data_IF_646444673523
#
_entry.id   IF_646444673523
#
_cell.length_a   1.000
_cell.length_b   1.000
_cell.length_c   1.000
_cell.angle_alpha   90.00
_cell.angle_beta   90.00
_cell.angle_gamma   90.00
#
_symmetry.space_group_name_H-M   'P 1'
#
loop_
_entity.id
_entity.type
_entity.pdbx_description
1 polymer ?
#
# COMPACT_ATOMS: atom_id res chain seq x y z
N UNK A 1 -13.93 -20.19 -21.17
CA UNK A 1 -13.66 -18.73 -21.41
C UNK A 1 -13.95 -18.10 -19.98
N UNK A 2 -12.83 -17.99 -19.02
CA UNK A 2 -13.17 -17.36 -17.83
C UNK A 2 -13.59 -15.98 -17.88
N UNK A 3 -14.51 -15.75 -17.03
CA UNK A 3 -14.56 -14.38 -16.77
C UNK A 3 -14.48 -13.62 -15.42
N UNK A 4 -13.44 -12.42 -15.25
CA UNK A 4 -13.13 -12.52 -13.55
C UNK A 4 -13.57 -10.94 -13.36
N UNK A 5 -14.21 -10.71 -12.70
CA UNK A 5 -14.63 -9.36 -11.95
C UNK A 5 -13.44 -8.67 -11.26
N UNK A 6 -12.97 -7.75 -11.32
CA UNK A 6 -12.18 -7.42 -10.28
C UNK A 6 -12.27 -5.48 -9.73
N UNK A 7 -11.86 -5.61 -8.41
CA UNK A 7 -12.78 -3.69 -7.94
C UNK A 7 -11.32 -3.28 -7.01
N UNK A 8 -10.79 -2.67 -7.69
CA UNK A 8 -10.18 -1.40 -7.05
C UNK A 8 -9.75 -0.39 -7.07
N UNK A 9 -10.47 0.49 -6.17
CA UNK A 9 -10.81 1.84 -5.88
C UNK A 9 -9.63 2.34 -5.43
N UNK A 10 -8.40 2.40 -4.93
CA UNK A 10 -6.84 3.28 -4.37
C UNK A 10 -5.68 2.79 -5.53
N UNK A 11 -5.36 3.52 -5.20
CA UNK A 11 -3.64 3.77 -6.01
C UNK A 11 -3.03 2.53 -5.92
N UNK A 12 -2.81 2.24 -4.65
CA UNK A 12 -2.13 0.77 -4.45
C UNK A 12 -2.76 -0.35 -5.16
N UNK A 13 -4.12 -0.27 -4.65
CA UNK A 13 -4.85 -1.58 -4.88
C UNK A 13 -5.04 -1.46 -6.45
N UNK A 14 -5.48 -0.81 -7.71
CA UNK A 14 -5.07 0.02 -9.20
C UNK A 14 -3.63 -1.13 -8.98
N UNK A 15 -2.55 -0.59 -8.80
CA UNK A 15 -1.00 -1.16 -9.43
C UNK A 15 -1.13 -2.74 -9.15
N UNK A 16 -1.26 -3.24 -7.82
CA UNK A 16 -1.53 -4.39 -7.60
C UNK A 16 -2.68 -5.52 -8.66
N UNK A 17 -3.88 -4.83 -8.96
CA UNK A 17 -4.81 -5.20 -9.78
C UNK A 17 -4.00 -5.57 -11.06
N UNK A 18 -3.53 -4.35 -11.82
CA UNK A 18 -2.93 -4.49 -12.82
C UNK A 18 -1.82 -5.67 -13.40
N UNK A 19 -0.86 -5.57 -12.01
CA UNK A 19 -0.19 -6.65 -11.83
C UNK A 19 -0.74 -8.15 -12.17
N UNK A 20 -1.81 -8.55 -10.47
CA UNK A 20 -2.48 -10.03 -10.71
C UNK A 20 -2.68 -10.00 -12.14
N UNK A 21 -3.93 -8.81 -13.04
CA UNK A 21 -4.12 -9.43 -14.06
C UNK A 21 -3.26 -9.90 -15.28
N UNK A 22 -2.12 -9.26 -15.26
CA UNK A 22 -1.09 -9.60 -16.19
C UNK A 22 -0.34 -10.84 -15.64
N UNK A 23 -0.58 -11.35 -14.50
CA UNK A 23 -0.38 -12.86 -13.80
C UNK A 23 -1.30 -13.82 -14.51
N UNK A 24 -2.32 -13.40 -14.04
CA UNK A 24 -3.57 -14.39 -14.42
C UNK A 24 -3.55 -14.40 -15.91
N UNK A 25 -3.15 -13.33 -16.93
CA UNK A 25 -3.38 -13.26 -18.28
C UNK A 25 -2.60 -14.10 -18.86
N UNK A 26 -0.97 -14.10 -17.96
CA UNK A 26 0.25 -15.42 -18.34
C UNK A 26 -0.20 -16.79 -18.07
N UNK A 27 -1.14 -17.08 -17.00
CA UNK A 27 -1.43 -18.36 -16.87
C UNK A 27 -2.71 -18.82 -17.17
N UNK A 28 -3.37 -18.16 -17.45
CA UNK A 28 -5.18 -18.28 -18.60
C UNK A 28 -5.24 -17.10 -19.77
N UNK A 29 -4.60 -17.48 -20.41
CA UNK A 29 -4.61 -16.29 -21.67
C UNK A 29 -5.72 -15.96 -22.30
N UNK A 30 -6.79 -16.82 -22.09
CA UNK A 30 -8.18 -16.48 -22.87
C UNK A 30 -9.00 -15.66 -21.46
N UNK A 31 -8.78 -15.22 -20.20
CA UNK A 31 -9.27 -14.64 -19.39
C UNK A 31 -10.01 -13.21 -19.72
N UNK A 32 -11.46 -12.91 -19.97
CA UNK A 32 -11.92 -11.64 -19.66
C UNK A 32 -11.82 -11.07 -18.29
N UNK A 33 -11.46 -9.53 -18.16
CA UNK A 33 -11.67 -8.98 -16.98
C UNK A 33 -12.58 -7.90 -17.15
N UNK A 34 -13.61 -7.56 -15.79
CA UNK A 34 -14.24 -6.17 -16.25
C UNK A 34 -14.67 -5.96 -14.98
N UNK A 35 -14.94 -4.34 -14.82
CA UNK A 35 -15.17 -4.11 -13.12
C UNK A 35 -15.07 -2.56 -12.35
N UNK A 36 -14.34 -2.63 -11.93
CA UNK A 36 -13.62 -1.11 -11.21
C UNK A 36 -12.78 -0.94 -11.40
N UNK A 37 -11.67 0.17 -11.83
CA UNK A 37 -10.27 0.11 -11.76
C UNK A 37 -10.11 1.45 -12.60
N UNK A 38 -8.80 1.57 -12.55
CA UNK A 38 -8.52 3.03 -12.65
C UNK A 38 -7.07 2.74 -14.59
N UNK A 39 -6.20 3.52 -14.96
CA UNK A 39 -5.86 3.51 -16.02
C UNK A 39 -4.89 2.15 -16.01
N UNK A 40 -4.41 2.33 -15.16
CA UNK A 40 -3.15 1.01 -15.08
C UNK A 40 -4.48 -0.38 -15.62
N UNK A 41 -5.06 -0.68 -14.46
CA UNK A 41 -5.91 -2.03 -14.87
C UNK A 41 -6.42 -1.86 -15.92
N UNK A 42 -6.96 -0.64 -16.95
CA UNK A 42 -7.25 -0.26 -18.05
C UNK A 42 -6.02 -0.71 -19.63
N UNK A 43 -4.99 -0.51 -19.20
CA UNK A 43 -3.91 -0.73 -19.81
C UNK A 43 -3.74 -2.38 -19.76
N UNK A 44 -4.27 -2.80 -18.58
CA UNK A 44 -3.88 -4.36 -18.33
C UNK A 44 -5.08 -5.54 -18.76
N UNK A 45 -6.02 -4.61 -19.65
CA UNK A 45 -7.24 -5.33 -19.93
C UNK A 45 -8.41 -5.45 -19.25
N UNK A 46 -8.38 -4.23 -18.07
CA UNK A 46 -9.73 -4.36 -17.34
C UNK A 46 -11.10 -3.57 -18.38
N UNK A 47 -12.21 -3.85 -18.75
CA UNK A 47 -13.02 -3.28 -19.69
C UNK A 47 -14.25 -2.59 -18.01
N UNK A 48 -13.78 -1.47 -17.86
CA UNK A 48 -13.83 -0.34 -16.86
C UNK A 48 -15.30 -0.46 -17.07
N UNK A 49 -16.52 -1.41 -15.99
CA UNK A 49 -17.69 -0.98 -15.93
C UNK A 49 -17.67 0.27 -15.34
N UNK A 50 -16.96 1.04 -14.19
CA UNK A 50 -16.60 1.82 -13.63
C UNK A 50 -15.32 2.59 -13.13
N UNK A 51 -15.30 3.72 -13.32
CA UNK A 51 -13.55 4.31 -13.17
C UNK A 51 -13.33 4.29 -11.92
N UNK A 52 -12.16 4.11 -11.11
CA UNK A 52 -11.66 4.63 -10.08
C UNK A 52 -11.47 5.77 -9.88
N UNK A 53 -11.30 7.02 -10.56
CA UNK A 53 -11.50 8.33 -10.83
C UNK A 53 -12.61 9.12 -10.02
N UNK A 54 -13.93 7.72 -10.67
CA UNK A 54 -14.91 8.33 -10.51
C UNK A 54 -15.41 8.27 -9.30
N UNK A 55 -14.68 7.40 -8.67
CA UNK A 55 -15.73 6.88 -6.51
C UNK A 55 -14.07 6.90 -5.91
N UNK A 56 -13.18 7.12 -6.18
CA UNK A 56 -11.95 7.55 -5.50
C UNK A 56 -11.79 8.44 -5.05
N UNK A 57 -12.67 9.66 -4.73
CA UNK A 57 -12.74 10.99 -4.24
C UNK A 57 -12.82 10.95 -2.87
N UNK A 58 -11.67 11.63 -2.33
CA UNK A 58 -12.07 12.95 -1.61
C UNK A 58 -12.77 12.55 -0.10
N UNK A 59 -12.25 13.98 0.38
CA UNK A 59 -12.57 14.12 2.35
C UNK A 59 -13.33 14.13 2.67
N UNK A 60 -14.16 13.52 3.66
CA UNK A 60 -15.46 13.02 4.07
C UNK A 60 -16.47 14.44 3.85
N UNK A 61 -16.11 15.88 3.83
CA UNK A 61 -16.57 16.95 3.51
C UNK A 61 -17.65 16.81 1.73
N UNK A 62 -16.61 16.01 1.01
CA UNK A 62 -16.97 15.99 -0.44
C UNK A 62 -17.54 14.74 -0.85
N UNK A 63 -17.61 13.42 0.06
CA UNK A 63 -18.50 12.14 -0.02
C UNK A 63 -19.84 12.74 -0.05
N UNK A 64 -20.21 14.03 1.25
CA UNK A 64 -21.33 13.69 1.28
C UNK A 64 -22.20 14.60 -0.37
N UNK A 65 -21.36 15.13 -0.69
CA UNK A 65 -21.74 16.14 -1.94
C UNK A 65 -22.36 15.69 -3.05
N UNK A 66 -21.19 14.09 -3.24
CA UNK A 66 -20.85 13.21 -4.32
C UNK A 66 -21.59 12.27 -4.00
N UNK A 67 -21.78 11.79 -2.66
CA UNK A 67 -23.19 10.51 -2.61
C UNK A 67 -23.82 9.91 -3.31
N UNK A 68 -24.87 10.85 -4.36
CA UNK A 68 -25.95 10.49 -5.32
C UNK A 68 -25.06 9.53 -6.64
N UNK A 69 -23.86 10.02 -7.06
CA UNK A 69 -23.03 9.94 -7.90
C UNK A 69 -22.21 8.39 -7.56
N UNK A 70 -21.44 8.77 -6.55
CA UNK A 70 -21.36 7.08 -5.82
C UNK A 70 -22.22 6.62 -5.78
N UNK A 71 -23.25 6.19 -5.44
CA UNK A 71 -23.97 5.29 -5.55
C UNK A 71 -24.71 4.95 -6.79
N UNK A 72 -24.96 5.75 -7.88
CA UNK A 72 -24.70 5.63 -8.96
C UNK A 72 -24.18 4.44 -9.67
N UNK A 73 -22.89 4.97 -8.89
CA UNK A 73 -21.69 3.98 -10.17
C UNK A 73 -21.67 2.98 -9.85
N UNK A 74 -21.54 2.86 -7.92
CA UNK A 74 -21.80 1.79 -7.26
C UNK A 74 -23.00 0.60 -7.69
N UNK A 75 -24.10 0.86 -8.37
CA UNK A 75 -25.49 0.34 -8.86
C UNK A 75 -25.52 0.01 -10.46
N UNK A 76 -24.52 0.57 -10.90
CA UNK A 76 -23.99 -0.04 -12.54
C UNK A 76 -23.19 -0.81 -12.60
N UNK A 77 -21.95 -1.30 -11.09
CA UNK A 77 -21.38 -2.50 -10.75
C UNK A 77 -22.30 -3.67 -9.97
N UNK A 78 -23.12 -3.22 -9.41
CA UNK A 78 -24.26 -4.13 -9.16
C UNK A 78 -25.04 -4.89 -10.26
N UNK A 79 -25.13 -4.05 -11.25
CA UNK A 79 -25.93 -4.12 -12.35
C UNK A 79 -25.14 -5.62 -13.48
N UNK A 80 -23.92 -4.96 -13.63
CA UNK A 80 -22.91 -5.60 -14.17
C UNK A 80 -22.78 -6.99 -13.59
N UNK A 81 -22.55 -7.24 -12.19
CA UNK A 81 -22.37 -8.81 -12.02
C UNK A 81 -23.71 -9.37 -12.14
N UNK A 82 -24.82 -9.23 -12.17
CA UNK A 82 -26.06 -9.79 -12.35
C UNK A 82 -26.23 -9.96 -13.77
N UNK A 83 -25.90 -9.26 -14.69
CA UNK A 83 -25.75 -9.25 -16.03
C UNK A 83 -24.65 -10.19 -16.09
N UNK A 84 -23.64 -10.23 -16.31
CA UNK A 84 -22.26 -10.58 -16.97
C UNK A 84 -21.98 -12.17 -15.97
N UNK A 85 -22.49 -12.52 -14.84
CA UNK A 85 -22.12 -13.42 -14.16
C UNK A 85 -20.51 -14.38 -13.93
N UNK A 86 -19.88 -13.21 -13.29
CA UNK A 86 -18.48 -13.58 -13.75
C UNK A 86 -18.26 -15.32 -12.74
N UNK A 87 -17.24 -15.64 -13.29
CA UNK A 87 -16.82 -17.07 -12.60
C UNK A 87 -15.83 -17.04 -11.32
N UNK A 88 -15.86 -15.43 -10.97
CA UNK A 88 -15.01 -15.42 -10.14
C UNK A 88 -14.81 -13.80 -9.80
N UNK A 89 -14.78 -13.63 -8.75
CA UNK A 89 -14.74 -12.11 -8.30
C UNK A 89 -13.62 -11.75 -7.31
N UNK A 90 -12.46 -10.71 -7.66
CA UNK A 90 -11.40 -10.46 -7.34
C UNK A 90 -11.36 -9.03 -6.56
N UNK A 91 -11.88 -8.74 -5.36
CA UNK A 91 -12.09 -7.32 -4.16
C UNK A 91 -10.44 -6.88 -3.62
N UNK A 92 -9.68 -6.26 -4.50
CA UNK A 92 -8.90 -5.20 -3.66
C UNK A 92 -8.64 -4.20 -2.93
N UNK A 93 -7.98 -4.11 -1.66
CA UNK A 93 -8.77 -3.34 -0.65
C UNK A 93 -9.64 -2.66 -0.98
N UNK A 94 -9.97 -1.41 -0.64
CA UNK A 94 -11.21 -0.45 -0.65
C UNK A 94 -12.34 -1.15 -0.01
N UNK A 95 -12.40 -1.37 1.11
CA UNK A 95 -13.60 -2.01 2.10
C UNK A 95 -14.75 -1.61 2.39
N UNK A 96 -14.78 -0.22 2.04
CA UNK A 96 -16.42 0.35 2.02
C UNK A 96 -17.25 -0.31 1.21
N UNK A 97 -16.67 -0.07 -0.02
CA UNK A 97 -17.44 -0.96 -0.96
C UNK A 97 -17.62 -2.18 -1.62
N UNK A 98 -16.10 -2.54 -1.24
CA UNK A 98 -16.06 -3.79 -1.76
C UNK A 98 -15.86 -5.37 -0.72
N UNK A 99 -16.60 -4.48 0.80
CA UNK A 99 -17.34 -5.66 1.23
C UNK A 99 -18.88 -5.69 1.39
N UNK A 100 -19.56 -4.70 0.77
CA UNK A 100 -20.87 -4.59 0.11
C UNK A 100 -20.75 -5.38 -1.00
N UNK A 101 -20.08 -5.56 -2.21
CA UNK A 101 -19.69 -6.12 -3.66
C UNK A 101 -19.89 -7.66 -3.04
N UNK A 102 -19.17 -7.94 -1.96
CA UNK A 102 -18.85 -9.34 -1.47
C UNK A 102 -20.46 -9.83 -1.02
N UNK A 103 -21.05 -9.06 -0.31
CA UNK A 103 -22.47 -9.09 -0.10
C UNK A 103 -23.27 -9.56 -1.20
N UNK A 104 -23.55 -8.91 -2.26
CA UNK A 104 -24.14 -9.32 -3.48
C UNK A 104 -23.31 -10.89 -4.30
N UNK A 105 -21.97 -10.43 -4.39
CA UNK A 105 -21.61 -11.54 -4.90
C UNK A 105 -22.03 -12.84 -4.58
N UNK A 106 -22.15 -12.91 -2.95
CA UNK A 106 -22.53 -14.16 -2.04
C UNK A 106 -23.92 -14.91 -2.61
N UNK A 107 -24.84 -13.70 -2.64
CA UNK A 107 -26.15 -13.86 -3.04
C UNK A 107 -26.27 -14.51 -4.78
N UNK A 108 -25.16 -14.22 -5.55
CA UNK A 108 -25.40 -14.89 -6.97
C UNK A 108 -24.44 -16.06 -7.15
N UNK A 109 -24.06 -16.20 -5.93
CA UNK A 109 -23.16 -17.77 -5.78
C UNK A 109 -22.10 -17.48 -6.31
N UNK A 110 -21.49 -16.49 -6.77
CA UNK A 110 -19.49 -16.15 -7.27
C UNK A 110 -18.47 -16.35 -6.29
N UNK A 111 -17.54 -17.12 -6.15
CA UNK A 111 -16.34 -17.21 -5.60
C UNK A 111 -16.06 -15.35 -5.41
N UNK A 112 -15.39 -15.10 -3.92
CA UNK A 112 -15.03 -13.90 -3.92
C UNK A 112 -13.44 -14.29 -3.35
N UNK A 113 -12.40 -13.67 -3.75
CA UNK A 113 -11.23 -13.55 -3.36
C UNK A 113 -11.13 -12.08 -3.05
N UNK A 114 -10.38 -11.72 -1.62
CA UNK A 114 -10.29 -10.60 -1.02
C UNK A 114 -8.79 -10.54 -1.07
N UNK A 115 -8.05 -9.41 -1.88
CA UNK A 115 -6.71 -9.43 -2.14
C UNK A 115 -6.49 -8.34 -1.09
N UNK A 116 -5.47 -7.99 -1.15
CA UNK A 116 -4.84 -6.66 0.30
C UNK A 116 -6.05 -6.85 1.35
N UNK A 117 -5.71 -7.38 2.36
CA UNK A 117 -7.05 -7.17 3.70
C UNK A 117 -7.28 -5.85 4.46
N UNK A 118 -8.35 -5.51 4.76
CA UNK A 118 -9.15 -4.03 5.51
C UNK A 118 -8.43 -4.65 6.30
N UNK A 119 -7.46 -3.35 6.96
CA UNK A 119 -7.51 -3.61 8.56
C UNK A 119 -8.48 -3.62 9.36
N UNK A 120 -9.28 -4.72 9.39
CA UNK A 120 -10.11 -5.02 10.23
C UNK A 120 -9.39 -5.50 11.87
N UNK A 121 -8.04 -6.42 11.68
CA UNK A 121 -7.50 -6.50 13.12
C UNK A 121 -7.48 -5.11 13.89
N UNK A 122 -6.82 -4.32 13.16
CA UNK A 122 -6.60 -2.48 14.08
C UNK A 122 -8.16 -2.25 14.44
N UNK A 123 -9.29 -2.11 13.90
CA UNK A 123 -10.55 -1.32 14.00
C UNK A 123 -11.97 -2.25 13.58
N UNK A 124 -12.85 -1.79 13.85
CA UNK A 124 -14.01 -2.32 13.01
C UNK A 124 -13.90 -3.92 13.06
N UNK A 125 -13.37 -4.58 14.37
CA UNK A 125 -13.39 -6.11 14.32
C UNK A 125 -14.59 -7.03 14.14
N UNK A 126 -15.54 -6.15 14.45
CA UNK A 126 -17.30 -6.87 13.99
C UNK A 126 -17.44 -6.65 12.85
N UNK A 127 -16.81 -6.45 11.61
CA UNK A 127 -16.97 -6.92 10.15
C UNK A 127 -16.05 -8.15 9.76
N UNK A 128 -15.82 -8.29 10.61
CA UNK A 128 -14.88 -10.19 10.07
C UNK A 128 -15.96 -10.87 9.48
N UNK A 129 -17.27 -10.60 11.04
CA UNK A 129 -18.36 -11.33 10.87
C UNK A 129 -19.06 -11.30 9.25
N UNK A 130 -18.99 -10.51 8.68
CA UNK A 130 -19.34 -10.22 7.46
C UNK A 130 -18.30 -11.16 6.24
N UNK A 131 -16.84 -10.48 6.21
CA UNK A 131 -16.01 -11.23 5.74
C UNK A 131 -16.24 -12.93 5.69
N UNK A 132 -16.03 -13.35 6.65
CA UNK A 132 -16.59 -14.61 7.28
C UNK A 132 -17.66 -15.08 5.99
N UNK A 133 -18.78 -14.94 6.29
CA UNK A 133 -19.98 -15.32 5.32
C UNK A 133 -19.60 -14.76 3.70
N UNK A 134 -19.10 -13.68 3.17
CA UNK A 134 -19.23 -13.27 1.98
C UNK A 134 -17.67 -13.59 1.12
N UNK A 135 -16.98 -13.84 1.67
CA UNK A 135 -15.58 -14.07 1.04
C UNK A 135 -15.27 -15.21 1.12
N UNK A 136 -15.00 -15.75 0.22
CA UNK A 136 -14.56 -17.49 -0.27
C UNK A 136 -12.84 -17.51 0.47
N UNK A 137 -12.17 -16.64 -0.09
CA UNK A 137 -10.50 -16.60 -0.18
C UNK A 137 -9.96 -15.31 0.72
N UNK A 138 -9.65 -14.89 1.96
CA UNK A 138 -8.84 -13.70 2.04
C UNK A 138 -7.43 -13.82 2.09
N UNK A 139 -6.94 -12.97 0.89
CA UNK A 139 -5.47 -12.75 0.70
C UNK A 139 -4.33 -11.90 1.01
N UNK A 140 -3.98 -12.21 2.15
CA UNK A 140 -3.17 -10.95 2.93
C UNK A 140 -2.04 -10.68 3.10
N UNK A 141 -1.60 -9.35 2.68
CA UNK A 141 0.28 -9.44 2.17
C UNK A 141 1.02 -8.96 3.47
N UNK A 142 0.65 -9.20 4.68
CA UNK A 142 1.05 -8.77 6.36
C UNK A 142 0.95 -10.56 6.61
N UNK A 143 2.32 -10.94 7.19
CA UNK A 143 2.20 -12.32 8.30
C UNK A 143 1.28 -12.66 9.32
N UNK A 144 1.10 -11.54 9.75
CA UNK A 144 0.03 -11.42 11.07
C UNK A 144 -1.33 -11.35 10.52
N UNK A 145 -1.75 -11.06 10.04
CA UNK A 145 -2.70 -10.96 9.49
C UNK A 145 -3.79 -12.27 8.93
N UNK A 146 -3.05 -13.47 8.45
CA UNK A 146 -3.48 -14.94 8.31
C UNK A 146 -3.98 -15.57 9.64
N UNK A 147 -3.17 -15.40 10.65
CA UNK A 147 -3.35 -15.75 12.17
C UNK A 147 -4.96 -15.02 12.75
N UNK A 148 -5.01 -14.37 12.65
CA UNK A 148 -6.16 -12.55 12.78
C UNK A 148 -7.09 -13.50 12.26
N UNK A 149 -7.46 -13.84 11.21
CA UNK A 149 -8.62 -14.33 10.34
C UNK A 149 -8.60 -15.34 10.24
N UNK A 150 -8.01 -16.77 10.68
CA UNK A 150 -7.64 -17.89 10.66
C UNK A 150 -8.70 -18.34 12.24
N UNK A 151 -8.28 -17.14 13.21
CA UNK A 151 -8.39 -17.17 14.39
C UNK A 151 -10.37 -16.87 14.30
N UNK A 152 -10.62 -16.03 13.69
CA UNK A 152 -11.85 -16.12 13.71
C UNK A 152 -13.04 -17.21 12.35
N UNK A 153 -12.31 -17.96 11.89
CA UNK A 153 -12.37 -18.71 11.23
C UNK A 153 -12.97 -18.70 9.75
N UNK A 154 -12.36 -17.57 9.12
CA UNK A 154 -11.90 -17.31 7.61
C UNK A 154 -10.64 -17.76 7.11
N UNK A 155 -11.05 -18.45 6.01
CA UNK A 155 -9.93 -19.21 5.15
C UNK A 155 -9.11 -18.11 4.69
N UNK A 156 -8.04 -17.85 4.66
CA UNK A 156 -6.62 -16.57 4.74
C UNK A 156 -5.34 -17.69 4.18
N UNK A 157 -5.12 -16.54 3.56
CA UNK A 157 -3.20 -16.92 3.31
C UNK A 157 -2.72 -15.59 3.32
N UNK A 158 -1.52 -15.89 3.86
CA UNK A 158 -0.31 -15.17 3.65
C UNK A 158 0.10 -15.34 2.51
N UNK A 159 0.29 -14.42 1.38
CA UNK A 159 0.44 -14.33 -0.03
C UNK A 159 1.85 -13.58 -0.52
N UNK A 160 2.39 -13.25 0.85
CA UNK A 160 3.30 -11.82 0.75
C UNK A 160 3.49 -10.79 0.21
N UNK A 161 4.07 -9.80 0.29
CA UNK A 161 3.67 -8.52 0.20
C UNK A 161 4.42 -7.84 -1.27
N UNK A 162 3.20 -7.56 -2.41
CA UNK A 162 3.93 -7.01 -3.44
C UNK A 162 4.77 -6.22 -3.51
N UNK A 163 5.13 -5.37 -2.79
CA UNK A 163 6.37 -4.55 -2.95
C UNK A 163 7.85 -5.10 -2.51
N UNK A 164 8.24 -6.35 -1.61
CA UNK A 164 8.85 -7.14 -1.59
C UNK A 164 9.34 -7.65 -2.70
N UNK A 165 8.64 -7.77 -3.86
CA UNK A 165 8.99 -8.43 -4.73
C UNK A 165 9.60 -7.56 -6.08
N UNK A 166 9.71 -6.39 -5.63
CA UNK A 166 10.23 -5.35 -6.33
C UNK A 166 11.81 -5.01 -6.46
N UNK A 167 12.26 -5.15 -7.65
CA UNK A 167 13.57 -4.83 -7.70
C UNK A 167 14.01 -3.95 -7.15
N UNK A 168 15.28 -3.39 -6.82
CA UNK A 168 16.19 -2.28 -5.99
C UNK A 168 16.20 -2.21 -7.13
N UNK A 169 16.29 -0.46 -6.49
CA UNK A 169 16.44 0.95 -7.36
C UNK A 169 18.11 0.67 -8.15
N UNK A 170 17.88 1.07 -9.69
CA UNK A 170 19.21 0.82 -10.38
C UNK A 170 19.69 1.65 -10.24
N UNK A 171 19.30 2.79 -9.82
CA UNK A 171 20.18 4.52 -10.28
C UNK A 171 21.10 4.31 -9.01
N UNK A 172 22.24 4.55 -9.56
CA UNK A 172 23.74 4.95 -8.49
C UNK A 172 23.19 6.47 -8.42
N UNK A 173 24.07 6.48 -6.66
CA UNK A 173 24.35 7.56 -6.40
C UNK A 173 24.53 8.80 -6.71
N UNK A 174 25.56 8.67 -7.55
CA UNK A 174 26.11 9.94 -8.25
C UNK A 174 25.57 10.29 -10.24
N UNK A 175 24.44 9.31 -10.68
CA UNK A 175 23.53 9.66 -11.16
C UNK A 175 22.54 10.55 -10.54
N UNK A 176 21.85 10.15 -9.26
CA UNK A 176 20.91 10.45 -8.81
C UNK A 176 21.40 11.87 -8.45
N UNK A 177 22.06 11.99 -8.02
CA UNK A 177 23.59 13.60 -7.58
C UNK A 177 23.13 14.17 -8.68
N UNK A 178 23.81 13.91 -9.83
CA UNK A 178 23.90 14.85 -11.40
C UNK A 178 22.67 15.26 -11.62
N UNK A 179 21.24 14.48 -11.80
CA UNK A 179 19.98 14.91 -12.07
C UNK A 179 19.41 15.74 -11.55
N UNK A 180 19.52 15.85 -10.02
CA UNK A 180 18.89 16.59 -9.07
C UNK A 180 19.61 17.51 -8.30
N UNK A 181 21.12 18.15 -8.97
CA UNK A 181 21.76 18.92 -8.72
C UNK A 181 22.03 18.96 -7.17
N UNK A 182 22.37 18.02 -6.56
CA UNK A 182 22.58 17.39 -5.08
C UNK A 182 24.36 17.29 -5.09
N UNK A 183 24.44 17.43 -3.83
CA UNK A 183 26.20 16.82 -3.50
C UNK A 183 26.29 15.57 -3.23
N UNK A 184 26.88 14.69 -3.64
CA UNK A 184 27.14 13.45 -3.26
C UNK A 184 28.08 12.84 -2.68
N UNK A 185 29.00 14.12 -1.78
CA UNK A 185 29.83 13.77 -0.90
C UNK A 185 28.89 14.09 0.43
N UNK A 186 27.85 14.66 0.68
CA UNK A 186 26.83 14.92 1.76
C UNK A 186 26.12 13.47 2.75
N UNK A 187 26.18 14.04 3.62
CA UNK A 187 24.88 12.84 3.36
C UNK A 187 23.40 13.19 3.24
N UNK A 188 22.62 12.76 3.03
CA UNK A 188 21.36 13.30 2.76
C UNK A 188 20.23 12.59 3.55
N UNK A 189 19.45 13.14 3.90
CA UNK A 189 18.28 13.09 4.62
C UNK A 189 16.55 12.67 3.81
N UNK A 190 15.83 11.57 3.98
CA UNK A 190 15.01 11.59 3.04
C UNK A 190 13.63 12.30 3.90
N UNK A 191 12.47 13.29 3.56
CA UNK A 191 11.41 13.69 4.01
C UNK A 191 10.05 13.12 2.96
N UNK A 192 10.08 11.97 3.60
CA UNK A 192 8.52 11.75 3.26
C UNK A 192 7.39 11.67 4.31
N UNK A 193 6.86 13.19 3.39
CA UNK A 193 5.92 13.42 4.18
C UNK A 193 4.51 12.51 3.90
N UNK A 194 3.89 12.26 3.26
CA UNK A 194 2.82 11.28 2.50
C UNK A 194 2.65 11.54 1.07
N UNK A 195 1.51 10.70 0.29
CA UNK A 195 1.14 11.30 -0.57
C UNK A 195 -0.16 11.80 -0.81
N UNK A 196 -1.10 12.25 0.32
CA UNK A 196 -2.07 13.14 -0.22
C UNK A 196 -2.01 14.13 0.56
N UNK A 197 -2.79 15.05 -0.45
CA UNK A 197 -2.82 16.37 0.03
C UNK A 197 -2.63 17.00 1.60
N UNK A 198 -3.54 16.15 1.95
CA UNK A 198 -3.76 16.33 3.98
C UNK A 198 -2.76 15.76 4.37
N UNK A 199 -1.92 14.73 3.81
CA UNK A 199 -0.82 14.58 4.98
C UNK A 199 0.46 15.05 4.39
N UNK A 200 0.55 16.14 3.17
CA UNK A 200 1.45 17.14 3.29
C UNK A 200 1.18 18.51 3.90
N UNK A 201 -0.24 18.97 4.01
CA UNK A 201 -0.16 20.04 4.52
C UNK A 201 0.21 19.24 6.29
N UNK A 202 -0.48 18.85 6.65
CA UNK A 202 0.14 18.17 8.35
C UNK A 202 1.54 17.92 8.59
N UNK A 203 1.83 16.70 7.90
CA UNK A 203 3.43 16.25 7.74
C UNK A 203 4.63 17.23 7.28
N UNK A 204 4.17 17.97 6.73
CA UNK A 204 5.52 18.35 5.46
C UNK A 204 5.73 20.07 6.79
N UNK A 205 5.35 20.65 7.97
CA UNK A 205 5.74 21.76 8.29
C UNK A 205 6.76 21.65 9.40
N UNK A 206 6.56 20.44 10.21
CA UNK A 206 8.09 19.70 11.04
C UNK A 206 8.69 19.27 10.28
N UNK A 207 8.44 18.87 9.09
CA UNK A 207 9.80 18.08 8.59
C UNK A 207 10.66 19.36 8.00
N UNK A 208 10.47 20.39 7.30
CA UNK A 208 10.95 21.52 6.97
C UNK A 208 11.45 22.12 8.26
N UNK A 209 10.96 22.25 9.07
CA UNK A 209 11.68 22.89 10.46
C UNK A 209 13.08 21.32 11.49
N UNK A 210 12.63 20.32 10.93
CA UNK A 210 13.65 19.77 10.92
C UNK A 210 14.49 20.13 10.76
N UNK A 211 14.74 20.01 8.84
CA UNK A 211 16.22 20.55 8.29
C UNK A 211 16.49 21.38 8.67
N UNK A 212 16.02 22.82 9.25
CA UNK A 212 16.76 23.82 9.58
C UNK A 212 17.35 23.77 10.93
N UNK A 213 16.85 22.68 11.45
CA UNK A 213 17.24 22.64 12.84
C UNK A 213 18.52 21.56 12.97
N UNK A 214 18.61 20.47 12.15
CA UNK A 214 19.75 19.98 11.60
C UNK A 214 20.73 20.76 10.97
N UNK A 215 20.51 21.57 9.97
CA UNK A 215 21.70 22.58 9.39
C UNK A 215 22.37 22.63 8.19
N UNK A 216 22.98 22.56 7.50
CA UNK A 216 23.53 22.65 6.05
C UNK A 216 24.61 21.50 5.61
N UNK A 217 24.82 20.85 6.76
CA UNK A 217 25.80 19.81 6.33
C UNK A 217 25.16 18.43 5.70
N UNK A 218 23.81 18.00 6.24
CA UNK A 218 23.10 17.83 5.27
C UNK A 218 22.77 17.86 3.77
N UNK A 219 22.31 17.04 2.82
CA UNK A 219 20.88 17.47 2.03
C UNK A 219 20.01 17.00 2.19
N UNK A 220 18.73 17.43 2.46
CA UNK A 220 17.67 16.71 2.38
C UNK A 220 16.94 16.86 0.78
N UNK A 221 16.18 16.11 1.21
CA UNK A 221 15.58 15.22 -0.18
C UNK A 221 13.60 15.00 0.44
N UNK A 222 12.97 15.22 -0.70
CA UNK A 222 11.30 15.49 -0.53
C UNK A 222 10.48 14.66 -1.86
N UNK A 223 10.60 13.46 -2.29
CA UNK A 223 10.23 12.94 -3.21
C UNK A 223 8.95 13.16 -3.00
N UNK A 224 8.28 13.67 -4.43
CA UNK A 224 7.09 13.56 -4.57
C UNK A 224 6.64 12.71 -5.20
N UNK A 225 5.16 12.64 -4.44
CA UNK A 225 4.73 11.24 -4.82
C UNK A 225 3.83 11.64 -6.25
N UNK A 226 3.53 10.56 -7.46
CA UNK A 226 2.78 10.66 -8.87
C UNK A 226 1.66 11.00 -8.43
N UNK A 227 1.17 10.84 -7.46
CA UNK A 227 -0.06 11.24 -6.94
C UNK A 227 -0.76 13.10 -6.93
N UNK A 228 0.35 13.82 -7.14
CA UNK A 228 0.20 14.93 -7.01
C UNK A 228 0.30 16.05 -8.20
N UNK A 229 -0.87 16.98 -8.23
CA UNK A 229 -0.93 17.68 -9.31
C UNK A 229 0.30 18.92 -9.44
N UNK A 230 0.50 18.82 -10.42
CA UNK A 230 1.24 19.94 -10.90
C UNK A 230 1.27 21.32 -9.99
N UNK A 231 -0.09 22.19 -9.97
CA UNK A 231 -0.31 23.39 -8.61
C UNK A 231 0.22 22.87 -7.22
N UNK A 232 0.10 21.85 -6.51
CA UNK A 232 0.87 21.05 -5.31
C UNK A 232 2.34 20.92 -5.54
N UNK A 233 2.28 20.22 -6.28
CA UNK A 233 4.25 19.97 -6.41
C UNK A 233 4.68 21.47 -6.22
N UNK A 234 3.88 22.50 -7.39
CA UNK A 234 4.88 23.83 -7.09
C UNK A 234 4.91 24.55 -5.73
N UNK A 235 3.71 24.53 -5.31
CA UNK A 235 3.65 25.26 -3.78
C UNK A 235 4.26 24.21 -3.01
N UNK A 236 4.85 22.45 -3.12
CA UNK A 236 5.77 21.96 -2.19
C UNK A 236 7.14 23.01 -2.84
N UNK A 237 7.51 22.77 -3.75
CA UNK A 237 8.92 23.37 -4.38
C UNK A 237 9.24 24.45 -3.60
N UNK A 238 8.19 25.75 -3.59
CA UNK A 238 8.48 27.22 -3.09
C UNK A 238 8.78 27.10 -1.35
N UNK A 239 7.93 26.11 -0.90
CA UNK A 239 8.15 25.75 0.64
C UNK A 239 9.58 24.89 0.38
N UNK A 240 9.83 23.97 0.30
CA UNK A 240 10.43 22.98 0.27
C UNK A 240 12.17 24.70 0.21
N UNK A 241 12.37 25.19 -0.67
CA UNK A 241 12.97 25.86 -1.43
C UNK A 241 13.69 26.91 0.04
N UNK A 242 12.63 27.61 0.55
CA UNK A 242 12.97 28.30 1.83
C UNK A 242 13.52 27.29 2.94
N UNK A 243 13.71 26.18 3.10
CA UNK A 243 14.38 25.14 4.04
C UNK A 243 15.24 24.80 3.99
N UNK A 244 16.08 24.92 2.11
CA UNK A 244 16.76 24.14 2.27
C UNK A 244 16.65 22.49 1.45
N UNK A 245 15.43 22.24 1.50
CA UNK A 245 14.88 21.13 0.88
C UNK A 245 14.97 20.89 -0.53
N UNK A 246 15.41 19.59 -0.79
CA UNK A 246 15.20 20.01 -2.46
C UNK A 246 14.08 18.95 -2.85
N UNK A 247 13.35 19.16 -3.64
CA UNK A 247 12.49 18.47 -4.38
C UNK A 247 12.77 17.33 -5.70
N UNK A 248 12.42 15.99 -5.52
CA UNK A 248 13.17 15.64 -6.55
C UNK A 248 11.63 14.26 -6.55
N UNK A 249 12.04 13.15 -7.98
CA UNK A 249 10.81 12.44 -8.59
C UNK A 249 10.95 11.08 -7.98
N UNK A 250 11.94 10.63 -7.75
CA UNK A 250 11.90 9.26 -7.17
C UNK A 250 12.30 8.78 -5.55
N UNK A 251 10.91 8.80 -4.89
CA UNK A 251 11.44 8.48 -3.65
C UNK A 251 11.60 6.53 -2.96
N UNK A 252 11.73 6.11 -3.92
CA UNK A 252 12.62 4.77 -4.21
C UNK A 252 14.42 4.76 -3.83
N UNK A 253 14.75 5.74 -5.28
CA UNK A 253 16.19 6.54 -5.06
C UNK A 253 16.52 6.94 -3.56
N UNK A 254 15.49 7.72 -3.15
CA UNK A 254 15.89 8.68 -1.69
C UNK A 254 16.13 7.90 -1.18
N UNK A 255 14.88 6.70 -0.62
CA UNK A 255 15.53 5.33 0.53
C UNK A 255 16.55 4.60 0.45
N UNK A 256 17.18 4.70 -1.19
CA UNK A 256 17.86 4.17 -1.18
C UNK A 256 19.40 4.47 -0.69
N UNK A 257 19.62 5.78 -1.07
CA UNK A 257 20.81 6.69 -1.15
C UNK A 257 20.49 7.14 0.31
N UNK A 258 19.50 7.64 0.92
CA UNK A 258 19.36 8.64 2.01
C UNK A 258 20.32 7.66 3.78
N UNK A 259 20.97 8.54 4.04
CA UNK A 259 21.65 7.84 5.31
C UNK A 259 20.92 7.58 6.58
N UNK A 260 19.57 8.54 6.53
CA UNK A 260 17.99 8.17 7.11
C UNK A 260 17.13 8.81 6.61
N UNK A 261 15.67 8.63 7.43
CA UNK A 261 14.44 9.56 6.62
C UNK A 261 13.01 9.39 8.06
N UNK A 262 12.62 10.85 7.77
CA UNK A 262 11.27 10.74 8.36
C UNK A 262 10.02 10.26 7.17
N UNK A 263 9.57 9.45 7.68
CA UNK A 263 8.45 8.65 6.82
C UNK A 263 7.27 8.90 7.80
N UNK A 264 6.45 9.71 6.17
CA UNK A 264 4.43 9.42 7.10
C UNK A 264 3.89 7.85 6.96
N UNK A 265 3.37 7.30 8.47
CA UNK A 265 2.81 6.41 8.06
C UNK A 265 2.46 5.62 6.82
N UNK A 266 2.41 4.67 6.58
CA UNK A 266 1.93 3.75 5.11
C UNK A 266 2.77 3.00 4.90
N UNK A 267 2.46 2.71 3.12
CA UNK A 267 3.16 2.08 2.32
C UNK A 267 5.11 2.07 2.43
N UNK A 268 5.06 3.81 2.35
CA UNK A 268 6.34 4.06 2.53
C UNK A 268 6.82 3.33 3.46
N UNK A 269 6.30 3.45 4.64
CA UNK A 269 7.37 2.54 5.63
C UNK A 269 7.80 0.92 5.11
N UNK A 270 7.29 0.46 4.57
CA UNK A 270 7.14 -0.88 4.12
C UNK A 270 8.30 -1.01 3.02
N UNK A 271 8.18 0.10 2.29
CA UNK A 271 9.08 0.38 1.35
C UNK A 271 10.38 0.87 1.84
N UNK A 272 10.68 1.56 2.71
CA UNK A 272 11.67 1.81 3.38
C UNK A 272 12.20 0.82 4.18
N UNK A 273 11.82 -0.10 5.09
CA UNK A 273 12.10 -1.08 5.50
C UNK A 273 13.17 -2.21 4.33
N UNK A 274 11.52 -2.47 2.91
CA UNK A 274 12.33 -3.57 2.04
C UNK A 274 13.84 -2.66 1.34
N UNK A 275 13.84 -1.79 1.56
CA UNK A 275 15.28 -1.04 1.06
C UNK A 275 15.96 -1.16 1.90
N UNK A 276 15.76 -0.90 3.11
CA UNK A 276 17.02 -1.07 4.44
C UNK A 276 17.59 0.13 4.87
N UNK A 277 16.77 1.06 4.30
CA UNK A 277 16.85 2.11 4.86
C UNK A 277 16.35 2.65 6.57
N UNK A 278 17.46 3.25 7.19
CA UNK A 278 17.23 3.54 8.42
C UNK A 278 15.94 5.02 9.02
N UNK A 279 15.72 4.61 9.33
CA UNK A 279 14.02 5.48 9.44
C UNK A 279 13.15 5.87 10.69
N UNK A 280 12.91 6.84 11.34
CA UNK A 280 11.48 7.13 11.94
C UNK A 280 10.11 7.40 11.47
N UNK A 281 8.95 6.91 11.83
CA UNK A 281 7.69 7.09 11.49
C UNK A 281 7.09 8.05 11.88
N UNK A 282 6.55 9.29 11.40
CA UNK A 282 5.78 10.24 11.66
C UNK A 282 4.16 10.00 11.26
N UNK A 283 3.07 10.51 12.12
CA UNK A 283 1.52 10.10 11.96
C UNK A 283 1.18 11.67 12.68
N UNK A 284 0.44 12.20 12.09
CA UNK A 284 -0.26 13.50 12.23
C UNK A 284 -1.88 13.15 11.24
N UNK A 285 -2.64 13.24 12.04
CA UNK A 285 -4.12 13.63 11.55
C UNK A 285 -4.49 14.69 12.21
N UNK A 286 -6.27 15.13 12.25
CA UNK A 286 -6.76 16.11 12.69
C UNK A 286 -7.12 15.80 14.25
N UNK A 287 -7.74 16.81 15.25
CA UNK A 287 -7.50 16.42 16.63
C UNK A 287 -8.87 16.10 16.46
N UNK A 288 -9.22 15.78 16.08
CA UNK A 288 -11.39 14.81 16.55
C UNK A 288 -10.97 13.38 15.57
N UNK A 289 -9.96 13.41 14.63
CA UNK A 289 -9.99 11.70 13.78
C UNK A 289 -8.84 11.34 14.89
N UNK A 290 -8.33 11.84 15.42
CA UNK A 290 -7.28 11.18 16.78
C UNK A 290 -7.91 10.89 17.75
N UNK A 291 -8.61 12.09 18.28
CA UNK A 291 -9.27 11.54 19.40
C UNK A 291 -10.56 10.46 19.12
N UNK A 292 -11.22 10.18 18.62
CA UNK A 292 -12.08 8.65 17.99
C UNK A 292 -10.74 8.00 17.83
N UNK A 293 -9.82 7.65 16.90
CA UNK A 293 -8.79 6.44 16.91
C UNK A 293 -8.25 5.97 18.06
N UNK A 294 -7.98 7.26 19.07
CA UNK A 294 -7.51 6.34 20.58
C UNK A 294 -8.70 5.80 21.11
N UNK A 295 -10.08 5.99 20.89
CA UNK A 295 -11.20 5.02 21.18
C UNK A 295 -11.29 3.87 20.70
N UNK A 296 -10.95 3.79 19.35
CA UNK A 296 -11.08 2.70 18.50
C UNK A 296 -10.73 1.74 18.44
N UNK A 297 -9.20 2.50 17.78
CA UNK A 297 -7.77 1.77 17.30
C UNK A 297 -7.37 1.01 18.84
N UNK A 298 -7.03 -0.45 18.41
CA UNK A 298 -6.32 -0.94 19.54
C UNK A 298 -5.60 -1.92 18.97
N UNK A 299 -4.10 -1.35 18.72
CA UNK A 299 -3.09 -1.83 18.43
C UNK A 299 -1.56 -1.28 19.14
N UNK A 300 -0.41 -2.07 19.07
CA UNK A 300 0.56 -1.66 20.14
C UNK A 300 1.20 -0.89 19.07
N UNK A 301 1.30 -0.65 17.77
CA UNK A 301 2.65 0.12 17.01
C UNK A 301 1.25 0.89 15.76
N UNK A 302 1.55 1.91 15.54
CA UNK A 302 1.05 3.01 13.98
C UNK A 302 1.82 2.79 12.91
N UNK A 303 3.56 2.32 13.69
CA UNK A 303 4.21 2.16 12.20
C UNK A 303 3.58 0.43 12.00
N UNK A 304 3.51 -0.08 10.54
CA UNK A 304 3.29 -1.69 9.97
C UNK A 304 4.77 -2.25 10.34
N UNK A 305 6.10 -1.35 10.16
CA UNK A 305 7.08 -2.38 10.42
C UNK A 305 7.11 -2.88 11.83
N UNK A 306 6.39 -2.10 12.93
CA UNK A 306 7.02 -2.11 14.13
C UNK A 306 5.92 -3.59 14.53
N UNK A 307 4.42 -3.32 14.15
CA UNK A 307 3.52 -4.77 14.14
C UNK A 307 3.86 -5.57 13.41
N UNK A 308 4.55 -5.70 12.07
CA UNK A 308 5.15 -7.00 11.47
C UNK A 308 6.19 -7.44 12.53
N UNK A 309 7.02 -6.64 13.53
CA UNK A 309 8.37 -7.27 13.92
C UNK A 309 7.69 -7.37 15.52
N UNK A 310 6.67 -7.09 15.93
CA UNK A 310 5.84 -7.53 17.30
C UNK A 310 6.47 -6.59 18.57
N UNK A 311 7.74 -6.08 17.98
CA UNK A 311 8.23 -4.90 18.95
C UNK A 311 8.75 -3.19 18.31
N UNK A 312 8.77 -2.34 18.92
CA UNK A 312 9.56 -1.15 18.30
C UNK A 312 10.55 -1.31 17.66
N UNK A 313 10.82 -1.45 16.68
CA UNK A 313 12.23 -1.60 15.84
C UNK A 313 12.40 -0.10 15.38
N UNK A 314 11.73 0.55 15.01
CA UNK A 314 11.53 2.34 14.34
C UNK A 314 10.78 3.07 15.51
N UNK A 315 11.49 4.38 15.36
CA UNK A 315 10.69 5.55 16.49
C UNK A 315 9.39 5.37 16.05
N UNK A 316 8.40 5.94 16.38
CA UNK A 316 7.14 6.52 16.21
C UNK A 316 6.92 7.74 16.89
N UNK A 317 6.57 8.79 16.04
CA UNK A 317 6.02 9.86 16.65
C UNK A 317 5.12 10.70 16.05
N UNK A 318 4.10 10.56 16.81
CA UNK A 318 2.52 10.71 16.72
C UNK A 318 1.81 12.03 17.40
N UNK A 319 1.53 12.42 16.57
CA UNK A 319 0.56 13.80 16.94
C UNK A 319 1.24 14.88 17.65
N UNK A 320 0.86 15.09 19.16
CA UNK A 320 2.23 15.82 19.87
C UNK A 320 3.41 15.83 20.21
N UNK A 321 3.65 14.22 19.96
CA UNK A 321 5.23 13.49 19.62
C UNK A 321 5.81 14.39 18.36
N UNK A 322 5.11 14.40 17.51
CA UNK A 322 6.02 14.65 15.91
C UNK A 322 6.14 16.57 16.01
N UNK A 323 6.94 16.57 16.56
CA UNK A 323 7.81 18.15 16.60
C UNK A 323 9.20 18.14 16.13
N UNK A 324 9.67 19.45 15.71
CA UNK A 324 10.95 18.78 14.77
C UNK A 324 12.22 18.49 15.57
N UNK A 325 11.94 19.07 17.17
CA UNK A 325 13.02 19.27 18.08
C UNK A 325 12.96 17.22 18.40
N UNK A 326 12.02 16.64 18.65
CA UNK A 326 12.02 15.10 18.76
C UNK A 326 12.24 14.60 17.37
N UNK A 327 11.69 14.89 16.56
CA UNK A 327 12.13 14.42 15.15
C UNK A 327 14.06 14.27 14.40
N UNK A 328 14.62 15.23 15.65
CA UNK A 328 16.38 16.17 15.80
C UNK A 328 16.45 14.43 16.18
N UNK A 329 15.84 14.73 17.71
CA UNK A 329 16.56 14.10 18.82
C UNK A 329 16.31 12.64 17.72
N UNK A 330 15.87 12.39 17.73
CA UNK A 330 15.61 10.33 17.16
C UNK A 330 16.15 10.21 15.85
N UNK A 331 16.40 11.05 15.26
CA UNK A 331 17.09 11.34 13.79
C UNK A 331 18.35 10.94 13.81
N UNK A 332 19.40 12.27 15.25
CA UNK A 332 20.56 12.53 14.71
C UNK A 332 21.36 11.21 15.22
N UNK A 333 20.55 10.03 15.51
CA UNK A 333 21.28 8.69 16.41
C UNK A 333 21.65 8.21 14.69
N UNK A 334 20.45 8.02 14.20
CA UNK A 334 20.18 7.12 12.88
C UNK A 334 21.58 7.76 11.93
N UNK A 335 21.84 9.34 12.14
CA UNK A 335 22.83 10.20 11.21
C UNK A 335 24.61 10.27 11.70
N UNK A 336 24.59 9.73 13.29
CA UNK A 336 25.48 9.90 13.50
C UNK A 336 26.28 9.02 13.84
N UNK A 337 25.86 7.67 14.59
CA UNK A 337 26.25 6.42 15.16
C UNK A 337 25.92 5.30 14.18
N UNK A 338 27.06 4.72 13.80
CA UNK A 338 27.05 3.71 12.97
C UNK A 338 26.69 2.45 13.54
N UNK A 339 26.58 2.30 14.72
CA UNK A 339 25.82 1.17 15.52
C UNK A 339 24.37 1.25 15.65
N UNK A 340 23.87 2.22 15.78
CA UNK A 340 22.76 2.73 15.89
C UNK A 340 21.61 2.14 14.59
N UNK A 341 22.66 2.47 13.03
CA UNK A 341 22.25 2.25 11.86
C UNK A 341 22.16 0.78 11.64
N UNK A 342 23.06 0.22 11.89
CA UNK A 342 23.52 -0.83 11.72
C UNK A 342 22.85 -2.12 12.24
N UNK A 343 22.20 -1.63 13.77
CA UNK A 343 21.06 -2.07 14.44
C UNK A 343 19.40 -2.18 13.95
N UNK A 344 19.27 -0.84 13.86
CA UNK A 344 18.47 -1.20 13.23
C UNK A 344 17.94 -1.62 11.45
N UNK A 345 19.28 -1.61 10.41
CA UNK A 345 18.40 -1.97 9.11
C UNK A 345 18.82 -3.74 9.74
N UNK A 346 20.00 -3.87 10.75
CA UNK A 346 19.27 -5.31 10.89
C UNK A 346 18.00 -6.01 10.81
N UNK A 347 16.82 -5.24 11.81
CA UNK A 347 15.70 -4.86 12.21
C UNK A 347 15.20 -5.19 10.80
N UNK A 348 15.72 -4.10 9.75
CA UNK A 348 14.86 -3.87 9.17
C UNK A 348 14.78 -4.85 8.13
N UNK A 349 15.93 -5.87 7.69
CA UNK A 349 16.04 -7.38 7.05
C UNK A 349 15.33 -7.91 7.55
N UNK A 350 15.43 -8.23 8.58
CA UNK A 350 14.40 -9.15 9.48
C UNK A 350 12.54 -9.11 8.74
N UNK A 351 12.41 -7.87 9.01
CA UNK A 351 11.07 -7.76 9.02
C UNK A 351 10.67 -7.47 7.05
N UNK A 352 11.67 -7.18 6.13
CA UNK A 352 12.03 -7.84 4.72
C UNK A 352 11.82 -8.88 4.32
N UNK A 353 12.64 -10.04 5.22
CA UNK A 353 12.22 -11.15 5.21
C UNK A 353 11.07 -12.05 5.71
N UNK A 354 10.39 -11.30 6.43
CA UNK A 354 8.88 -11.78 6.86
C UNK A 354 7.80 -11.69 6.08
N UNK A 355 8.01 -10.87 4.77
CA UNK A 355 6.85 -10.12 4.17
C UNK A 355 7.22 -10.37 2.62
N UNK A 356 8.35 -11.96 2.69
CA UNK A 356 7.85 -13.14 0.83
C UNK A 356 7.58 -14.20 1.74
N UNK A 357 7.08 -14.52 0.74
CA UNK A 357 7.11 -16.07 1.02
C UNK A 357 7.26 -16.96 -0.16
N UNK A 358 8.32 -17.90 0.74
CA UNK A 358 9.58 -18.56 -0.75
C UNK A 358 9.74 -18.39 -1.87
N UNK A 359 10.06 -18.82 -3.06
CA UNK A 359 10.80 -18.52 -4.02
C UNK A 359 9.68 -17.97 -4.67
N UNK A 360 8.33 -18.08 -4.55
CA UNK A 360 7.27 -17.31 -5.56
C UNK A 360 7.45 -15.66 -5.17
N UNK A 361 7.20 -15.16 -6.20
CA UNK A 361 6.37 -13.61 -6.05
C UNK A 361 5.28 -13.42 -5.33
N UNK A 362 4.31 -12.63 -4.38
CA UNK A 362 3.12 -12.56 -4.04
C UNK A 362 2.17 -12.46 -5.60
N UNK A 363 2.59 -11.92 -6.04
CA UNK A 363 1.53 -11.08 -7.37
C UNK A 363 1.10 -12.91 -7.76
N UNK A 364 2.53 -13.83 -8.03
CA UNK A 364 2.10 -15.20 -8.67
C UNK A 364 1.15 -16.06 -8.11
N UNK A 365 1.69 -16.02 -6.53
CA UNK A 365 1.16 -16.71 -5.22
C UNK A 365 -0.44 -16.34 -5.35
N UNK A 366 -0.87 -14.98 -5.20
CA UNK A 366 -2.25 -14.45 -5.05
C UNK A 366 -2.92 -15.46 -6.71
N UNK A 367 -2.20 -15.13 -7.77
CA UNK A 367 -2.78 -15.42 -9.14
C UNK A 367 -3.60 -16.91 -8.83
N UNK A 368 -2.37 -17.75 -8.38
CA UNK A 368 -2.67 -19.52 -8.45
C UNK A 368 -3.63 -19.62 -7.71
N UNK A 369 -3.68 -19.08 -6.13
CA UNK A 369 -4.85 -19.13 -5.55
C UNK A 369 -5.95 -18.69 -5.52
N UNK A 370 -6.19 -17.60 -6.37
CA UNK A 370 -7.56 -17.06 -6.98
C UNK A 370 -7.59 -18.14 -8.20
N UNK A 371 -6.91 -18.51 -9.12
CA UNK A 371 -7.71 -19.12 -10.70
C UNK A 371 -7.76 -20.75 -9.75
N UNK A 372 -7.55 -21.24 -8.33
CA UNK A 372 -7.72 -22.52 -7.85
C UNK A 372 -9.37 -22.24 -7.23
N UNK A 373 -10.22 -20.97 -7.47
CA UNK A 373 -11.72 -21.00 -6.93
C UNK A 373 -12.40 -20.85 -8.15
N UNK A 374 -11.95 -20.99 -9.81
CA UNK A 374 -12.69 -21.26 -10.65
C UNK A 374 -13.32 -22.58 -10.75
N UNK A 375 -14.73 -22.84 -10.85
CA UNK A 375 -15.16 -24.49 -10.98
C UNK A 375 -14.69 -25.33 -11.76
N UNK A 376 -14.53 -26.00 -11.71
CA UNK A 376 -13.23 -27.08 -12.97
C UNK A 376 -14.64 -27.28 -14.34
N UNK A 377 -15.63 -27.37 -14.21
CA UNK A 377 -16.80 -27.26 -15.09
C UNK A 377 -16.60 -25.93 -15.79
N UNK A 378 -16.12 -25.07 -15.78
CA UNK A 378 -15.73 -23.66 -16.71
C UNK A 378 -14.35 -23.58 -17.11
N UNK A 379 -13.29 -24.20 -16.69
CA UNK A 379 -12.51 -24.62 -17.18
C UNK A 379 -11.24 -25.50 -17.02
N UNK A 380 -11.40 -26.74 -17.91
CA UNK A 380 -10.94 -27.80 -17.82
C UNK A 380 -9.65 -27.59 -18.18
N UNK A 381 -8.96 -26.39 -18.78
CA UNK A 381 -7.61 -26.67 -19.32
C UNK A 381 -6.85 -25.88 -18.19
N UNK A 382 -7.65 -24.93 -17.82
CA UNK A 382 -6.97 -24.20 -16.13
C UNK A 382 -5.92 -25.51 -15.06
N UNK A 383 -6.67 -26.36 -14.85
CA UNK A 383 -6.32 -27.68 -14.16
C UNK A 383 -5.72 -28.18 -14.94
N UNK A 384 -5.13 -28.74 -15.75
CA UNK A 384 -3.67 -29.38 -16.21
C UNK A 384 -2.71 -28.20 -16.05
N UNK A 385 -2.80 -27.27 -16.81
CA UNK A 385 -1.99 -26.33 -16.25
C UNK A 385 -1.93 -25.99 -15.00
N UNK A 386 -2.35 -25.42 -13.77
CA UNK A 386 -2.06 -25.57 -12.79
C UNK A 386 -1.20 -26.76 -12.28
N UNK A 387 -1.55 -28.07 -12.52
CA UNK A 387 -1.35 -29.53 -11.82
C UNK A 387 0.46 -29.55 -12.73
N UNK A 388 0.36 -29.34 -14.05
CA UNK A 388 1.99 -28.96 -14.41
C UNK A 388 3.03 -28.36 -13.70
N UNK A 389 2.51 -27.08 -12.98
CA UNK A 389 3.59 -26.12 -12.53
C UNK A 389 4.12 -26.84 -10.84
N UNK A 390 3.05 -27.91 -10.46
CA UNK A 390 3.88 -27.98 -9.02
C UNK A 390 5.17 -28.13 -9.25
N UNK A 391 5.92 -27.81 -8.00
CA UNK A 391 7.82 -28.07 -8.09
C UNK A 391 6.84 -29.37 -7.60
N UNK A 392 7.63 -30.81 -7.40
CA UNK A 392 7.36 -32.30 -6.99
C UNK A 392 8.97 -31.82 -5.98
N UNK A 393 8.33 -31.71 -4.30
CA UNK A 393 9.10 -32.49 -3.72
C UNK A 393 10.28 -32.81 -4.05
#
# INVERSE_FOLDING_TARGET
MAKIFLSAGEASGEHYGALLMAEISRLAPQTEFFGLGGTRMAAAGLRRVVRAEDVAVMGITEVILHMPHVYREYRKLKASLRTERPDLAILIDFPDVNLSLAAELRRLQIPVVYFVSPQLWAWKKWRVRGVKRNVSRMLVIFPFEEAFYRAHGVAADFVGHPLADLDPPTVTREAFASENGLDASKFWVGLLPGSRARELHANLPPMLETARLLGPEYEYLLPVAPTLKDPQVQALAVQAKGAGVRVVHDARAVLQHARASVVASGTATVEAALIGNPFLVVYRVSRITYAVAQRVVRVAHIGMVNLIAGRRIVPELVQHDFTASKVVERLRPLLENEQARATMQSDLRTVGAALRVNSEGAIQHAARIALQLIPAEQSPRLQSALVSSWPVE
#
